data_IF_140696293880
#
_entry.id   IF_140696293880
#
_cell.length_a   1.000
_cell.length_b   1.000
_cell.length_c   1.000
_cell.angle_alpha   90.00
_cell.angle_beta   90.00
_cell.angle_gamma   90.00
#
_symmetry.space_group_name_H-M   'P 1'
#
loop_
_entity.id
_entity.type
_entity.pdbx_description
1 polymer ?
#
# COMPACT_ATOMS: atom_id res chain seq x y z
N UNK A 1 -0.20 16.79 -63.92
CA UNK A 1 -0.17 18.47 -64.04
C UNK A 1 1.00 19.04 -63.31
N UNK A 2 1.28 20.01 -64.56
CA UNK A 2 3.18 20.40 -64.93
C UNK A 2 3.52 20.88 -63.44
N UNK A 3 4.96 20.84 -63.07
CA UNK A 3 5.63 21.47 -62.32
C UNK A 3 5.57 22.73 -63.30
N UNK A 4 5.97 23.77 -62.28
CA UNK A 4 6.34 25.04 -62.99
C UNK A 4 7.17 26.02 -62.00
N UNK A 5 8.46 26.26 -62.44
CA UNK A 5 9.86 26.51 -61.70
C UNK A 5 9.70 27.82 -62.12
N UNK A 6 10.38 28.81 -61.15
CA UNK A 6 10.31 29.92 -61.48
C UNK A 6 11.56 30.43 -60.22
N UNK A 7 12.82 30.36 -60.75
CA UNK A 7 14.33 30.93 -60.71
C UNK A 7 14.12 32.60 -60.43
N UNK A 8 14.95 32.97 -59.90
CA UNK A 8 16.25 34.21 -60.09
C UNK A 8 16.86 34.06 -58.96
N UNK A 9 17.74 33.44 -59.16
CA UNK A 9 19.54 33.79 -58.98
C UNK A 9 20.39 34.72 -58.02
N UNK A 10 21.48 35.01 -57.91
CA UNK A 10 22.46 34.63 -57.56
C UNK A 10 23.54 34.78 -57.43
N UNK A 11 25.24 35.02 -57.19
CA UNK A 11 25.87 33.88 -55.41
C UNK A 11 26.78 35.57 -55.23
N UNK A 12 27.87 34.80 -54.85
CA UNK A 12 28.70 33.19 -54.30
C UNK A 12 28.99 33.66 -52.76
N UNK A 13 29.77 32.06 -52.52
CA UNK A 13 29.98 31.67 -51.01
C UNK A 13 31.74 32.61 -50.86
N UNK A 14 32.59 32.12 -49.34
CA UNK A 14 33.20 30.97 -49.66
C UNK A 14 33.57 29.19 -49.38
N UNK A 15 34.09 28.84 -50.00
CA UNK A 15 34.66 27.22 -49.67
C UNK A 15 35.49 27.22 -48.15
N UNK A 16 35.57 25.72 -47.84
CA UNK A 16 36.02 25.24 -48.71
C UNK A 16 35.58 23.59 -48.06
N UNK A 17 35.87 22.79 -48.70
CA UNK A 17 36.31 21.51 -48.51
C UNK A 17 36.24 20.62 -47.23
N UNK A 18 34.82 19.46 -46.86
CA UNK A 18 35.15 18.24 -47.88
C UNK A 18 36.62 17.43 -47.58
N UNK A 19 35.97 16.12 -46.56
CA UNK A 19 36.54 14.75 -47.25
C UNK A 19 35.47 14.37 -46.73
N UNK A 20 34.96 13.14 -47.79
CA UNK A 20 33.68 12.27 -47.31
C UNK A 20 34.65 10.45 -47.07
N UNK A 21 34.36 9.95 -46.18
CA UNK A 21 34.65 8.59 -46.19
C UNK A 21 33.81 7.89 -45.90
N UNK A 22 32.65 7.23 -46.52
CA UNK A 22 31.35 6.39 -46.22
C UNK A 22 31.99 5.33 -44.74
N UNK A 23 31.06 5.75 -43.81
CA UNK A 23 30.66 4.85 -43.15
C UNK A 23 29.29 3.74 -43.49
N UNK A 24 29.48 2.56 -43.98
CA UNK A 24 28.52 1.91 -44.20
C UNK A 24 28.00 1.53 -42.81
N UNK A 25 26.57 2.08 -42.31
CA UNK A 25 26.01 1.74 -40.89
C UNK A 25 25.04 0.41 -41.44
N UNK A 26 25.26 -0.64 -40.71
CA UNK A 26 24.53 -1.84 -40.66
C UNK A 26 23.41 -1.43 -39.34
N UNK A 27 22.52 -1.21 -39.74
CA UNK A 27 21.29 -1.07 -38.73
C UNK A 27 21.27 -2.74 -37.84
N UNK A 28 20.47 -2.69 -36.30
CA UNK A 28 20.76 -3.41 -35.52
C UNK A 28 19.72 -4.87 -35.81
N UNK A 29 20.45 -5.88 -36.31
CA UNK A 29 20.04 -7.07 -36.57
C UNK A 29 20.42 -8.03 -35.24
N UNK A 30 19.36 -8.53 -34.29
CA UNK A 30 19.47 -9.97 -33.80
C UNK A 30 19.91 -11.11 -34.60
N UNK A 31 21.16 -11.97 -34.25
CA UNK A 31 21.33 -12.67 -34.40
C UNK A 31 22.74 -13.52 -33.94
N UNK A 32 22.32 -14.44 -33.32
CA UNK A 32 23.20 -15.81 -32.75
C UNK A 32 24.39 -15.82 -33.35
N UNK A 33 25.61 -16.34 -33.01
CA UNK A 33 26.60 -17.39 -33.25
C UNK A 33 27.10 -17.64 -34.73
N UNK A 34 28.45 -17.14 -35.32
CA UNK A 34 28.97 -17.69 -36.44
C UNK A 34 29.95 -17.02 -36.16
N UNK A 35 31.41 -17.66 -36.50
CA UNK A 35 32.53 -16.85 -37.04
C UNK A 35 32.45 -17.29 -39.11
N UNK A 36 32.72 -16.14 -39.26
CA UNK A 36 33.25 -16.03 -40.58
C UNK A 36 34.29 -15.74 -40.77
N UNK A 37 35.15 -16.61 -41.58
CA UNK A 37 36.72 -16.28 -41.94
C UNK A 37 36.56 -15.43 -43.99
N UNK A 38 37.10 -15.10 -44.11
CA UNK A 38 37.19 -14.81 -45.71
C UNK A 38 38.71 -13.84 -45.83
N UNK A 39 39.15 -15.21 -46.59
CA UNK A 39 40.42 -14.99 -47.24
C UNK A 39 40.02 -14.55 -48.78
N UNK A 40 41.16 -13.74 -49.23
CA UNK A 40 40.97 -13.33 -50.23
C UNK A 40 42.20 -12.44 -50.88
N UNK A 41 43.20 -12.57 -51.48
CA UNK A 41 44.16 -11.67 -52.36
C UNK A 41 43.73 -10.85 -52.89
N UNK A 42 43.87 -9.51 -53.36
CA UNK A 42 43.81 -9.13 -54.61
C UNK A 42 44.98 -8.23 -54.75
N UNK A 43 45.58 -8.16 -55.52
CA UNK A 43 47.12 -7.54 -56.25
C UNK A 43 46.63 -6.07 -57.15
N UNK A 44 46.99 -4.94 -56.36
CA UNK A 44 46.89 -3.56 -57.17
C UNK A 44 48.13 -2.91 -56.36
N UNK A 45 48.68 -2.93 -57.38
CA UNK A 45 49.75 -1.93 -57.37
C UNK A 45 49.29 -0.30 -57.69
N UNK A 46 49.66 0.40 -56.79
CA UNK A 46 49.70 1.95 -57.10
C UNK A 46 50.47 2.72 -56.20
N UNK A 47 51.35 3.47 -56.93
CA UNK A 47 52.80 4.54 -56.55
C UNK A 47 52.12 5.45 -55.53
N UNK A 48 53.84 5.56 -54.93
CA UNK A 48 53.97 5.96 -54.01
C UNK A 48 53.27 7.64 -53.73
N UNK A 49 52.77 7.84 -52.45
CA UNK A 49 53.01 9.16 -51.76
C UNK A 49 52.31 8.62 -50.41
N UNK A 50 53.55 8.89 -49.26
CA UNK A 50 53.78 9.11 -48.15
C UNK A 50 52.54 8.77 -47.13
N UNK A 51 52.91 6.77 -46.89
CA UNK A 51 52.19 6.56 -45.97
C UNK A 51 52.55 6.78 -44.37
N UNK A 52 52.24 7.90 -44.00
CA UNK A 52 52.49 8.72 -42.67
C UNK A 52 51.60 7.89 -41.70
N UNK A 53 52.10 6.96 -40.97
CA UNK A 53 51.38 6.30 -40.15
C UNK A 53 49.46 6.21 -39.87
N UNK A 54 49.07 6.09 -41.19
CA UNK A 54 47.69 5.84 -40.66
C UNK A 54 47.45 4.40 -39.85
N UNK A 55 47.27 4.82 -38.19
CA UNK A 55 47.15 4.10 -37.73
C UNK A 55 45.34 3.12 -37.79
N UNK A 56 45.30 1.97 -38.40
CA UNK A 56 44.01 1.44 -38.95
C UNK A 56 43.84 0.67 -37.28
N UNK A 57 42.89 1.69 -35.95
CA UNK A 57 42.17 1.03 -35.22
C UNK A 57 41.08 0.01 -35.45
N UNK A 58 40.94 -1.30 -34.67
CA UNK A 58 39.76 -1.83 -34.97
C UNK A 58 38.74 -1.76 -33.64
N UNK A 59 37.50 -1.34 -34.26
CA UNK A 59 36.24 -0.88 -33.44
C UNK A 59 35.48 -2.02 -33.01
N UNK A 60 34.91 -1.79 -31.59
CA UNK A 60 34.20 -2.37 -30.68
C UNK A 60 33.08 -2.05 -30.01
N UNK A 61 32.26 -2.99 -29.43
CA UNK A 61 31.17 -2.42 -28.56
C UNK A 61 31.06 -2.91 -27.34
N UNK A 62 31.70 -2.32 -26.31
CA UNK A 62 31.31 -3.21 -25.12
C UNK A 62 30.14 -2.95 -24.82
N UNK A 63 29.70 -4.17 -23.83
CA UNK A 63 28.04 -3.57 -23.18
C UNK A 63 28.61 -4.01 -21.65
N UNK A 64 28.20 -3.13 -20.99
CA UNK A 64 28.22 -3.57 -19.43
C UNK A 64 26.87 -4.33 -19.16
N UNK A 65 26.82 -5.33 -18.20
CA UNK A 65 25.88 -5.88 -16.94
C UNK A 65 26.20 -5.35 -15.29
N UNK A 66 25.72 -4.59 -15.01
CA UNK A 66 25.56 -4.35 -13.66
C UNK A 66 24.55 -5.09 -12.54
N UNK A 67 25.08 -5.90 -11.31
CA UNK A 67 24.47 -6.52 -10.87
C UNK A 67 24.98 -6.82 -9.05
N UNK A 68 23.80 -6.40 -8.17
CA UNK A 68 24.16 -6.76 -6.27
C UNK A 68 22.58 -5.34 -6.15
N UNK A 69 23.36 -4.98 -5.01
CA UNK A 69 22.14 -4.37 -4.16
C UNK A 69 22.19 -2.86 -4.33
N UNK A 70 21.92 -2.26 -4.93
CA UNK A 70 21.41 -0.78 -5.92
C UNK A 70 21.16 0.70 -4.22
N UNK A 71 21.34 0.05 -3.33
CA UNK A 71 20.24 1.09 -2.29
C UNK A 71 21.90 1.65 -1.55
N UNK A 72 21.80 2.52 -0.55
CA UNK A 72 22.97 3.01 0.25
C UNK A 72 22.89 1.60 1.36
N UNK A 73 24.16 1.34 1.32
CA UNK A 73 24.78 0.38 2.43
C UNK A 73 24.58 -1.11 1.95
N UNK A 74 24.45 -1.05 0.52
CA UNK A 74 24.69 -2.33 -0.88
C UNK A 74 26.09 -2.21 -1.09
N UNK A 75 26.27 -2.86 -2.45
CA UNK A 75 27.23 -3.22 -3.59
C UNK A 75 26.76 -2.95 -4.47
N UNK A 76 27.44 -2.60 -6.21
CA UNK A 76 27.12 -2.79 -6.99
C UNK A 76 28.53 -2.96 -7.52
N UNK A 77 28.40 -4.33 -8.63
CA UNK A 77 29.67 -4.43 -9.53
C UNK A 77 29.20 -4.97 -10.94
N UNK A 78 30.14 -4.07 -11.63
CA UNK A 78 30.07 -4.05 -13.44
C UNK A 78 30.51 -5.06 -13.97
N UNK A 79 30.48 -5.86 -14.66
CA UNK A 79 31.36 -6.82 -15.64
C UNK A 79 30.60 -6.34 -17.45
N UNK A 80 32.25 -6.13 -17.63
CA UNK A 80 31.54 -5.79 -19.16
C UNK A 80 32.08 -7.01 -20.22
N UNK A 81 31.19 -6.83 -20.93
CA UNK A 81 30.79 -8.19 -21.95
C UNK A 81 31.64 -7.22 -23.63
N UNK A 82 32.16 -8.04 -24.46
CA UNK A 82 32.84 -8.22 -25.68
C UNK A 82 33.97 -7.28 -25.83
N UNK A 83 34.63 -7.85 -24.44
CA UNK A 83 36.13 -6.78 -24.42
C UNK A 83 37.45 -7.66 -25.30
N UNK A 84 38.30 -6.84 -26.64
CA UNK A 84 38.92 -7.44 -26.61
C UNK A 84 40.41 -7.79 -25.80
N UNK A 85 40.75 -9.08 -26.23
CA UNK A 85 41.59 -10.20 -25.81
C UNK A 85 43.20 -9.03 -25.23
N UNK A 86 43.10 -9.32 -23.74
CA UNK A 86 44.31 -8.42 -23.50
C UNK A 86 43.47 -7.17 -22.67
N UNK A 87 42.48 -6.81 -23.26
CA UNK A 87 42.21 -5.15 -22.67
C UNK A 87 42.30 -5.07 -21.32
N UNK A 88 43.02 -3.93 -21.08
CA UNK A 88 42.92 -3.87 -19.53
C UNK A 88 41.43 -2.61 -19.04
N UNK A 89 40.95 -2.36 -18.39
CA UNK A 89 40.36 -1.68 -18.08
C UNK A 89 40.22 -0.68 -16.81
N UNK A 90 39.98 0.62 -16.99
CA UNK A 90 40.12 1.67 -15.44
C UNK A 90 38.62 2.07 -14.98
N UNK A 91 38.22 1.88 -14.30
CA UNK A 91 36.93 2.13 -13.70
C UNK A 91 36.81 3.42 -13.16
N UNK A 92 35.72 4.25 -12.76
CA UNK A 92 35.62 5.51 -12.27
C UNK A 92 33.68 5.33 -11.58
N UNK A 93 33.92 5.41 -10.20
CA UNK A 93 32.28 5.06 -9.89
C UNK A 93 32.01 6.70 -9.89
N UNK A 94 30.71 7.38 -10.36
CA UNK A 94 30.16 9.18 -10.30
C UNK A 94 28.93 9.43 -9.57
N UNK A 95 28.30 10.04 -9.10
CA UNK A 95 27.26 10.24 -7.98
C UNK A 95 27.22 12.03 -9.04
N UNK A 96 26.06 12.26 -8.98
CA UNK A 96 25.57 13.17 -10.01
C UNK A 96 26.80 13.61 -11.26
N UNK A 97 27.05 13.18 -11.85
CA UNK A 97 28.25 13.10 -12.63
C UNK A 97 29.49 13.37 -12.16
N UNK A 98 29.76 13.32 -11.02
CA UNK A 98 30.84 13.28 -10.45
C UNK A 98 31.68 12.52 -9.85
N UNK A 99 33.21 12.56 -9.62
CA UNK A 99 33.62 11.38 -9.87
C UNK A 99 33.70 11.08 -8.31
N UNK A 100 33.87 9.82 -7.84
CA UNK A 100 33.70 9.34 -6.06
C UNK A 100 35.17 9.30 -5.88
N UNK A 101 36.03 9.62 -4.67
CA UNK A 101 37.51 9.08 -4.79
C UNK A 101 37.81 8.25 -4.39
N UNK A 102 38.48 7.38 -5.01
CA UNK A 102 38.99 6.10 -4.77
C UNK A 102 37.63 4.85 -4.77
N UNK A 103 37.03 5.53 -5.75
CA UNK A 103 36.31 4.26 -6.80
C UNK A 103 36.84 3.76 -7.78
N UNK A 104 37.52 3.33 -7.88
CA UNK A 104 38.33 2.88 -9.25
C UNK A 104 38.11 0.99 -9.66
N UNK A 105 37.12 0.41 -8.63
CA UNK A 105 37.31 -1.07 -8.79
C UNK A 105 36.34 -1.33 -9.46
N UNK A 106 35.93 -2.41 -10.00
CA UNK A 106 34.60 -3.28 -10.95
C UNK A 106 33.31 -2.97 -10.00
N UNK A 107 33.80 -2.80 -8.42
CA UNK A 107 32.46 -2.82 -7.70
C UNK A 107 32.85 -1.88 -6.75
N UNK A 108 31.39 -1.19 -6.15
CA UNK A 108 31.14 0.11 -5.54
C UNK A 108 30.00 -0.21 -4.42
N UNK A 109 30.96 0.19 -2.99
CA UNK A 109 30.25 -0.22 -2.02
C UNK A 109 29.20 1.36 -1.96
N UNK A 110 28.06 1.34 -1.82
CA UNK A 110 27.35 2.59 -2.02
C UNK A 110 26.85 3.23 -0.87
N UNK A 111 28.00 4.78 -0.53
CA UNK A 111 27.71 5.17 0.92
C UNK A 111 26.32 5.78 1.18
N UNK A 112 25.77 5.96 2.45
CA UNK A 112 24.75 6.51 3.03
C UNK A 112 24.87 8.15 2.08
N UNK A 113 26.17 8.77 2.16
CA UNK A 113 25.70 10.03 1.15
C UNK A 113 25.69 10.16 -0.10
N UNK A 114 25.49 8.72 -0.67
CA UNK A 114 25.11 8.65 -1.98
C UNK A 114 22.96 8.85 -2.38
N UNK A 115 22.73 8.84 -1.30
CA UNK A 115 21.21 9.09 -1.21
C UNK A 115 20.44 9.77 -2.06
N UNK A 116 19.74 9.81 -3.18
CA UNK A 116 19.39 10.60 -3.67
C UNK A 116 19.98 11.48 -4.92
N UNK A 117 21.53 10.71 -4.95
CA UNK A 117 22.25 11.02 -6.46
C UNK A 117 22.13 10.18 -7.57
N UNK A 118 22.27 10.83 -8.62
CA UNK A 118 21.83 9.76 -9.47
C UNK A 118 23.79 8.74 -9.67
N UNK A 119 23.42 7.31 -9.92
CA UNK A 119 24.47 6.56 -9.45
C UNK A 119 24.98 6.32 -11.02
N UNK A 120 26.38 6.64 -12.01
CA UNK A 120 26.94 6.45 -12.91
C UNK A 120 28.54 5.74 -12.63
N UNK A 121 28.46 4.46 -13.88
CA UNK A 121 29.76 4.27 -13.89
C UNK A 121 30.84 4.83 -15.25
N UNK A 122 31.78 4.98 -15.18
CA UNK A 122 32.64 5.92 -16.10
C UNK A 122 33.94 5.08 -16.43
N UNK A 123 34.03 4.42 -17.63
CA UNK A 123 34.99 3.39 -17.82
C UNK A 123 35.74 3.71 -19.12
N UNK A 124 37.22 3.36 -18.98
CA UNK A 124 38.17 3.80 -19.87
C UNK A 124 39.24 2.29 -20.42
N UNK A 125 39.07 2.03 -21.65
CA UNK A 125 39.42 0.53 -21.93
C UNK A 125 40.17 0.55 -23.38
N UNK A 126 41.54 -0.21 -22.99
CA UNK A 126 42.80 0.00 -23.85
C UNK A 126 43.21 -1.15 -24.14
N UNK A 127 43.32 -1.47 -25.37
CA UNK A 127 43.71 -2.93 -25.69
C UNK A 127 44.63 -2.43 -27.42
N UNK A 128 45.69 -3.45 -26.91
CA UNK A 128 46.79 -3.05 -28.35
C UNK A 128 45.84 -3.43 -29.58
N UNK A 129 46.11 -2.87 -30.27
CA UNK A 129 45.20 -2.79 -31.53
C UNK A 129 44.16 -2.03 -31.79
N UNK A 130 43.47 -1.57 -30.98
CA UNK A 130 41.98 -0.88 -30.91
C UNK A 130 42.40 0.27 -30.23
N UNK A 131 41.45 1.26 -30.88
CA UNK A 131 41.41 2.42 -30.25
C UNK A 131 40.85 2.62 -28.83
N UNK A 132 41.76 3.25 -28.16
CA UNK A 132 41.02 3.76 -26.73
C UNK A 132 39.86 4.51 -26.42
N UNK A 133 38.78 3.52 -25.87
CA UNK A 133 37.37 3.75 -25.98
C UNK A 133 37.21 3.97 -24.35
N UNK A 134 36.17 5.29 -24.51
CA UNK A 134 34.99 5.89 -23.09
C UNK A 134 33.95 5.46 -22.85
N UNK A 135 32.97 5.23 -21.75
CA UNK A 135 31.91 4.86 -22.01
C UNK A 135 31.17 5.38 -20.72
N UNK A 136 29.85 5.84 -21.04
CA UNK A 136 29.51 6.03 -19.38
C UNK A 136 27.98 5.50 -18.61
N UNK A 137 27.44 5.00 -18.22
CA UNK A 137 26.89 3.61 -18.18
C UNK A 137 25.93 4.74 -16.70
N UNK A 138 24.73 5.13 -17.46
CA UNK A 138 23.87 5.50 -16.31
C UNK A 138 23.16 4.21 -15.13
N UNK A 139 23.32 4.38 -14.32
CA UNK A 139 21.93 3.52 -13.40
C UNK A 139 21.42 4.73 -12.45
N UNK A 140 20.63 3.86 -11.54
CA UNK A 140 19.40 4.74 -10.86
C UNK A 140 19.78 5.56 -9.64
N UNK A 141 18.30 6.41 -9.67
CA UNK A 141 19.07 7.09 -8.26
C UNK A 141 19.04 6.17 -6.94
N UNK A 142 20.27 6.45 -6.28
CA UNK A 142 20.54 5.99 -4.88
C UNK A 142 19.52 5.92 -4.00
N UNK A 143 18.57 4.68 -3.37
CA UNK A 143 17.90 4.97 -2.83
C UNK A 143 18.43 4.34 -1.20
N UNK A 144 17.56 4.56 0.09
CA UNK A 144 17.57 3.57 0.83
C UNK A 144 16.73 2.36 1.09
N UNK A 145 17.70 1.34 1.79
CA UNK A 145 16.99 0.28 1.59
C UNK A 145 15.33 -0.30 1.93
N UNK A 146 15.25 -0.70 1.34
CA UNK A 146 13.71 -1.40 2.02
C UNK A 146 13.72 -1.97 3.65
N UNK A 147 12.70 -1.58 4.58
CA UNK A 147 12.24 -2.31 5.55
C UNK A 147 12.76 -4.09 5.37
N UNK A 148 12.94 -5.08 5.81
CA UNK A 148 12.28 -6.64 5.90
C UNK A 148 10.98 -6.29 6.99
N UNK A 149 10.18 -7.18 6.72
CA UNK A 149 8.83 -6.72 6.98
C UNK A 149 8.14 -8.17 6.95
N UNK A 150 7.44 -9.12 7.80
CA UNK A 150 6.53 -10.21 7.73
C UNK A 150 5.66 -9.73 8.50
N UNK A 151 4.50 -10.32 7.99
CA UNK A 151 2.95 -9.46 8.88
C UNK A 151 2.37 -10.47 9.63
N UNK A 152 2.10 -11.25 10.80
CA UNK A 152 1.43 -12.14 11.47
C UNK A 152 0.13 -11.64 12.10
N UNK A 153 -0.82 -12.11 12.03
CA UNK A 153 -2.19 -12.09 13.24
C UNK A 153 -2.24 -12.88 14.06
N UNK A 154 -2.65 -12.61 15.31
CA UNK A 154 -2.96 -13.33 16.69
C UNK A 154 -4.25 -13.41 17.22
N UNK A 155 -5.16 -13.72 17.16
CA UNK A 155 -6.64 -13.50 17.57
C UNK A 155 -6.83 -14.41 18.86
N UNK A 156 -6.89 -13.76 19.81
CA UNK A 156 -7.65 -14.61 21.48
C UNK A 156 -9.30 -14.46 21.23
N UNK A 157 -9.85 -15.77 20.09
CA UNK A 157 -10.99 -15.69 20.44
C UNK A 157 -12.01 -15.27 20.75
N UNK A 158 -12.75 -14.15 20.23
CA UNK A 158 -13.92 -13.13 20.13
C UNK A 158 -13.12 -11.46 21.15
N UNK A 159 -12.16 -11.52 21.03
CA UNK A 159 -12.11 -10.12 22.15
C UNK A 159 -11.48 -8.86 21.67
N UNK A 160 -10.38 -9.34 20.34
CA UNK A 160 -8.80 -8.44 19.86
C UNK A 160 -8.92 -8.86 18.49
N UNK A 161 -8.45 -8.50 17.85
CA UNK A 161 -6.84 -9.04 16.60
C UNK A 161 -5.61 -8.34 17.16
N UNK A 162 -4.56 -8.64 16.99
CA UNK A 162 -3.56 -8.24 17.34
C UNK A 162 -2.60 -8.06 16.23
N UNK A 163 -2.02 -6.83 15.35
CA UNK A 163 -1.05 -6.76 14.48
C UNK A 163 0.15 -6.65 14.97
N UNK A 164 0.97 -7.63 13.96
CA UNK A 164 2.45 -7.79 14.79
C UNK A 164 3.32 -7.77 13.38
N UNK A 165 3.88 -6.58 13.25
CA UNK A 165 4.93 -6.73 12.15
C UNK A 165 6.53 -7.23 12.60
N UNK A 166 6.57 -8.28 12.35
CA UNK A 166 7.97 -8.95 11.91
C UNK A 166 9.38 -8.50 11.41
N UNK A 167 10.38 -8.77 12.06
CA UNK A 167 11.50 -8.72 11.40
C UNK A 167 12.07 -7.08 10.89
N UNK A 168 11.40 -6.41 11.66
CA UNK A 168 11.58 -4.57 11.56
C UNK A 168 12.86 -4.63 12.17
N UNK A 169 13.96 -3.63 11.88
CA UNK A 169 15.31 -3.17 12.26
C UNK A 169 15.07 -2.72 13.51
N UNK A 170 16.09 -2.82 14.33
CA UNK A 170 16.13 -2.55 15.81
C UNK A 170 15.94 -0.96 15.76
N UNK A 171 15.08 -0.41 16.87
CA UNK A 171 14.57 1.19 17.03
C UNK A 171 13.86 1.28 15.81
N UNK A 172 12.93 0.78 15.12
CA UNK A 172 11.89 0.60 14.59
C UNK A 172 10.79 1.24 14.91
N UNK A 173 9.98 2.36 14.74
CA UNK A 173 8.34 3.14 15.15
C UNK A 173 7.55 2.85 14.04
N UNK A 174 6.21 1.92 14.92
CA UNK A 174 5.40 2.05 14.13
C UNK A 174 4.21 2.19 14.69
N UNK A 175 3.80 2.97 13.71
CA UNK A 175 1.91 3.15 13.66
C UNK A 175 0.94 2.59 13.36
N UNK A 176 -0.34 2.52 13.60
CA UNK A 176 -1.33 1.93 13.17
C UNK A 176 -2.09 1.96 13.08
N UNK A 177 -3.31 2.05 12.10
CA UNK A 177 -5.09 2.66 11.89
C UNK A 177 -5.55 1.51 10.84
N UNK A 178 -6.54 1.24 11.57
CA UNK A 178 -7.38 0.11 11.84
C UNK A 178 -8.31 0.51 10.70
N UNK A 179 -8.62 -0.26 9.91
CA UNK A 179 -9.74 -0.25 8.82
C UNK A 179 -10.80 -1.09 8.58
N UNK A 180 -12.18 -0.76 8.51
CA UNK A 180 -13.53 -1.40 7.82
C UNK A 180 -13.63 -1.45 6.67
N UNK A 181 -13.76 -2.02 4.96
CA UNK A 181 -13.96 -2.25 4.33
C UNK A 181 -12.96 -0.80 3.90
N UNK A 182 -12.10 -0.55 3.90
CA UNK A 182 -11.05 0.18 3.57
C UNK A 182 -11.08 1.57 4.15
N UNK A 183 -12.31 1.67 5.21
CA UNK A 183 -12.25 3.02 5.82
C UNK A 183 -11.71 2.85 7.41
N UNK A 184 -10.85 3.79 8.35
CA UNK A 184 -10.61 4.12 8.78
C UNK A 184 -11.18 4.27 10.01
N UNK A 185 -10.91 3.26 11.11
CA UNK A 185 -11.91 3.59 12.60
C UNK A 185 -11.25 4.41 13.63
N UNK A 186 -12.27 4.87 13.70
CA UNK A 186 -11.51 6.52 14.57
C UNK A 186 -11.17 6.17 15.49
N UNK A 187 -9.75 6.54 16.50
CA UNK A 187 -9.07 5.74 17.70
C UNK A 187 -8.65 4.73 17.43
N UNK A 188 -8.62 3.94 16.59
CA UNK A 188 -8.35 2.18 16.28
C UNK A 188 -6.88 2.53 15.85
N UNK A 189 -5.92 3.17 16.64
CA UNK A 189 -4.22 3.32 16.47
C UNK A 189 -3.40 2.35 16.85
N UNK A 190 -4.11 1.47 18.02
CA UNK A 190 -3.02 0.41 18.52
C UNK A 190 -2.70 -0.90 17.92
N UNK A 191 -1.44 -1.30 18.18
CA UNK A 191 -1.21 -2.71 18.01
C UNK A 191 -2.43 -3.60 17.61
N UNK A 192 -3.58 -3.80 18.66
CA UNK A 192 -4.62 -4.74 18.99
C UNK A 192 -6.21 -3.40 18.69
N UNK A 193 -7.01 -4.44 18.13
CA UNK A 193 -7.96 -3.79 17.85
C UNK A 193 -9.70 -4.74 18.04
N UNK A 194 -10.45 -4.07 19.18
CA UNK A 194 -11.11 -4.91 19.55
C UNK A 194 -12.15 -4.43 17.94
N UNK A 195 -12.69 -5.72 17.56
CA UNK A 195 -13.53 -5.56 16.48
C UNK A 195 -14.85 -5.47 17.07
N UNK A 196 -15.69 -4.32 16.31
CA UNK A 196 -16.78 -3.96 16.58
C UNK A 196 -17.82 -5.24 16.15
N UNK A 197 -19.13 -4.83 16.57
CA UNK A 197 -19.93 -5.79 16.04
C UNK A 197 -20.75 -5.46 14.54
N UNK A 198 -20.61 -4.20 13.96
CA UNK A 198 -20.68 -3.57 13.19
C UNK A 198 -19.91 -4.26 12.04
N UNK A 199 -18.42 -4.35 12.04
CA UNK A 199 -18.07 -5.26 11.26
C UNK A 199 -17.87 -6.43 10.85
N UNK A 200 -19.06 -6.98 11.35
CA UNK A 200 -19.71 -8.77 11.24
C UNK A 200 -19.67 -8.45 9.24
N UNK A 201 -19.28 -9.53 8.71
CA UNK A 201 -19.39 -9.51 7.15
C UNK A 201 -18.79 -8.46 6.64
N UNK A 202 -18.03 -7.92 7.53
CA UNK A 202 -17.56 -6.69 6.75
C UNK A 202 -15.43 -7.18 6.35
N UNK A 203 -15.08 -6.21 5.45
CA UNK A 203 -13.18 -6.48 5.37
C UNK A 203 -12.97 -5.74 6.67
N UNK A 204 -11.54 -6.32 7.06
CA UNK A 204 -10.89 -6.18 8.28
C UNK A 204 -9.37 -5.80 7.80
N UNK A 205 -8.47 -4.76 7.96
CA UNK A 205 -7.62 -4.34 7.77
C UNK A 205 -6.64 -3.60 8.70
N UNK A 206 -5.10 -3.67 8.55
CA UNK A 206 -4.47 -2.50 9.48
C UNK A 206 -3.83 -1.90 8.52
N UNK A 207 -3.36 -0.82 8.42
CA UNK A 207 -2.69 0.38 7.64
C UNK A 207 -1.55 0.14 8.84
N UNK A 208 0.17 -0.18 8.63
CA UNK A 208 0.52 0.78 9.48
C UNK A 208 1.68 1.47 8.24
N UNK A 209 2.69 2.11 9.13
CA UNK A 209 3.57 2.82 8.88
C UNK A 209 4.73 2.64 9.54
N UNK A 210 5.55 1.87 9.58
CA UNK A 210 6.92 1.78 10.01
C UNK A 210 8.01 3.08 9.41
N UNK A 211 8.56 3.44 11.10
CA UNK A 211 9.93 4.36 10.65
C UNK A 211 11.38 3.62 11.64
N UNK A 212 12.46 4.01 10.35
CA UNK A 212 13.90 3.53 11.11
C UNK A 212 15.11 4.31 10.53
N UNK A 213 15.80 4.55 10.80
CA UNK A 213 16.73 5.09 10.88
C UNK A 213 17.76 4.15 10.02
N UNK A 214 18.18 4.99 8.62
CA UNK A 214 18.83 4.04 7.43
C UNK A 214 17.87 3.38 6.69
N UNK A 215 17.10 3.37 7.02
CA UNK A 215 15.74 2.47 6.36
C UNK A 215 14.99 3.23 5.56
N UNK A 216 13.94 2.98 4.00
CA UNK A 216 13.14 3.64 3.85
C UNK A 216 11.74 2.95 4.71
N UNK A 217 11.03 4.33 4.46
CA UNK A 217 9.96 4.44 5.22
C UNK A 217 8.65 3.41 4.27
N UNK A 218 8.35 2.20 5.66
CA UNK A 218 7.66 1.64 5.41
C UNK A 218 6.48 1.59 5.42
N UNK A 219 5.18 1.66 4.99
CA UNK A 219 3.52 1.53 5.03
C UNK A 219 2.99 0.91 4.00
N UNK A 220 2.12 -0.10 4.63
CA UNK A 220 1.70 -1.13 4.20
C UNK A 220 0.34 -1.33 4.99
N UNK A 221 -0.78 -1.94 3.69
CA UNK A 221 -2.33 -2.14 3.87
C UNK A 221 -2.17 -3.70 3.59
N UNK A 222 -2.27 -4.33 5.29
CA UNK A 222 -2.47 -5.61 5.68
C UNK A 222 -3.70 -6.20 5.70
N UNK A 223 -4.77 -6.60 5.06
CA UNK A 223 -5.78 -7.35 5.06
C UNK A 223 -5.78 -8.64 5.87
N UNK A 224 -6.86 -8.57 6.64
CA UNK A 224 -6.59 -9.76 8.26
C UNK A 224 -7.55 -10.81 7.17
N UNK A 225 -9.01 -10.31 7.02
CA UNK A 225 -10.20 -11.11 6.45
C UNK A 225 -11.36 -10.61 6.14
N UNK A 226 -12.45 -11.10 6.08
CA UNK A 226 -13.68 -10.80 6.15
C UNK A 226 -14.30 -11.32 7.96
N UNK A 227 -14.64 -10.68 8.29
CA UNK A 227 -15.04 -10.78 9.75
C UNK A 227 -16.33 -11.76 9.78
N UNK A 228 -16.09 -12.65 10.62
CA UNK A 228 -17.24 -13.74 10.79
C UNK A 228 -18.81 -12.97 10.83
N UNK A 229 -19.44 -13.48 9.74
CA UNK A 229 -20.52 -12.19 9.97
C UNK A 229 -21.29 -12.90 11.23
N UNK A 230 -21.18 -11.64 12.12
CA UNK A 230 -22.49 -11.63 13.17
C UNK A 230 -24.05 -12.01 12.52
N UNK A 231 -24.50 -12.66 12.46
CA UNK A 231 -25.57 -13.41 12.36
C UNK A 231 -26.79 -12.09 12.69
N UNK A 232 -27.54 -11.96 11.44
CA UNK A 232 -28.31 -10.87 10.99
C UNK A 232 -29.19 -10.91 12.63
N UNK A 233 -28.96 -9.97 13.38
CA UNK A 233 -30.27 -9.83 14.29
C UNK A 233 -31.68 -10.46 14.03
N UNK A 234 -32.09 -11.19 14.31
CA UNK A 234 -33.70 -11.65 14.50
C UNK A 234 -34.63 -10.70 14.81
N UNK A 235 -35.79 -10.42 14.60
CA UNK A 235 -36.86 -9.39 15.10
C UNK A 235 -37.97 -10.45 16.28
N UNK A 236 -37.65 -10.24 17.44
CA UNK A 236 -38.40 -10.20 18.55
C UNK A 236 -40.17 -10.41 18.22
N UNK A 237 -40.55 -11.28 18.45
CA UNK A 237 -42.79 -11.04 18.20
C UNK A 237 -42.92 -11.01 19.70
N UNK A 238 -43.80 -10.13 20.08
CA UNK A 238 -44.26 -9.72 20.84
C UNK A 238 -46.39 -9.23 21.03
N UNK A 239 -47.33 -9.26 21.27
CA UNK A 239 -48.77 -9.23 21.42
C UNK A 239 -47.93 -7.90 22.21
N UNK A 240 -49.57 -7.04 22.44
CA UNK A 240 -49.43 -5.84 23.21
C UNK A 240 -50.26 -6.43 24.60
N UNK A 241 -49.10 -5.86 25.85
CA UNK A 241 -49.36 -5.95 27.14
C UNK A 241 -51.18 -5.68 27.60
N UNK A 242 -51.10 -6.08 28.59
CA UNK A 242 -52.67 -5.49 29.57
C UNK A 242 -52.35 -5.44 30.74
N UNK A 243 -53.42 -4.88 31.21
CA UNK A 243 -53.35 -4.42 32.58
C UNK A 243 -54.35 -4.83 33.65
N UNK A 244 -54.42 -5.52 34.40
CA UNK A 244 -55.32 -5.64 35.57
C UNK A 244 -55.48 -5.94 36.94
N UNK A 245 -56.86 -5.31 37.24
CA UNK A 245 -56.79 -5.19 38.55
C UNK A 245 -57.64 -4.18 38.95
N UNK A 246 -57.84 -3.46 40.06
CA UNK A 246 -58.49 -2.59 40.94
C UNK A 246 -57.82 -1.26 40.41
N UNK A 247 -58.51 -0.36 39.64
CA UNK A 247 -57.66 1.15 39.08
C UNK A 247 -57.75 2.32 40.24
N UNK A 248 -57.80 1.89 41.08
CA UNK A 248 -57.51 3.06 43.17
C UNK A 248 -56.36 3.16 43.30
N UNK A 249 -56.18 4.22 44.11
CA UNK A 249 -54.58 4.16 44.56
C UNK A 249 -55.11 3.48 45.98
N UNK A 250 -53.61 2.43 46.13
CA UNK A 250 -53.24 1.61 47.31
C UNK A 250 -53.72 0.52 46.84
N UNK A 251 -54.33 -0.02 45.58
CA UNK A 251 -54.94 -0.65 45.13
C UNK A 251 -53.46 -1.36 44.12
N UNK A 252 -53.54 -3.04 43.76
CA UNK A 252 -52.80 -3.73 43.18
C UNK A 252 -52.87 -3.76 41.96
N UNK A 253 -51.85 -3.25 41.04
CA UNK A 253 -52.21 -3.46 39.28
C UNK A 253 -51.13 -4.56 38.66
N UNK A 254 -51.57 -5.69 38.18
CA UNK A 254 -50.89 -6.50 37.69
C UNK A 254 -50.68 -6.43 35.74
N UNK A 255 -49.55 -6.34 35.49
CA UNK A 255 -48.75 -6.28 33.83
C UNK A 255 -48.68 -7.81 33.33
N UNK A 256 -49.87 -7.82 32.43
CA UNK A 256 -49.53 -9.12 31.17
C UNK A 256 -48.95 -8.54 30.51
N UNK A 257 -48.15 -9.29 30.42
CA UNK A 257 -47.03 -9.66 29.27
C UNK A 257 -47.05 -10.20 27.95
N UNK A 258 -48.11 -10.58 27.69
CA UNK A 258 -48.98 -11.24 26.73
C UNK A 258 -47.72 -12.60 25.78
N UNK A 259 -48.01 -12.80 24.47
CA UNK A 259 -47.12 -13.63 23.89
C UNK A 259 -45.62 -13.23 23.62
N UNK A 260 -44.53 -13.89 23.69
CA UNK A 260 -43.17 -12.77 22.97
C UNK A 260 -42.64 -14.32 22.69
N UNK A 261 -41.50 -14.18 21.67
CA UNK A 261 -40.54 -15.10 21.28
C UNK A 261 -39.91 -15.88 22.39
N UNK A 262 -39.64 -17.19 22.52
CA UNK A 262 -39.33 -17.93 23.21
C UNK A 262 -38.06 -17.53 24.10
N UNK A 263 -37.78 -17.49 25.62
CA UNK A 263 -36.65 -17.54 25.86
C UNK A 263 -36.01 -16.10 26.00
N UNK A 264 -37.20 -14.66 25.73
CA UNK A 264 -37.09 -13.34 25.62
C UNK A 264 -37.16 -13.18 27.29
N UNK A 265 -35.76 -12.22 27.77
CA UNK A 265 -35.33 -11.57 29.17
C UNK A 265 -36.72 -10.72 28.99
N UNK A 266 -37.61 -9.81 30.40
CA UNK A 266 -38.10 -8.58 30.39
C UNK A 266 -37.99 -8.05 31.02
N UNK A 267 -37.68 -6.51 30.64
CA UNK A 267 -37.98 -5.43 32.24
C UNK A 267 -39.39 -4.78 31.89
N UNK A 268 -39.94 -4.51 32.97
CA UNK A 268 -41.23 -3.55 33.02
C UNK A 268 -40.32 -2.14 33.56
N UNK A 269 -41.84 -1.21 33.12
CA UNK A 269 -41.77 0.37 33.48
C UNK A 269 -43.20 0.86 33.70
N UNK A 270 -43.70 1.21 34.57
CA UNK A 270 -44.90 1.71 34.51
C UNK A 270 -45.15 3.34 34.46
N UNK A 271 -45.76 3.89 34.09
CA UNK A 271 -46.23 5.45 33.41
C UNK A 271 -47.33 5.88 33.95
N UNK A 272 -47.27 7.08 34.61
CA UNK A 272 -48.51 7.61 34.92
C UNK A 272 -49.14 9.36 33.69
N UNK A 273 -49.48 9.21 33.23
CA UNK A 273 -50.03 10.30 32.02
C UNK A 273 -48.99 9.98 31.32
N UNK A 274 -47.80 9.15 30.55
CA UNK A 274 -46.32 9.07 29.89
C UNK A 274 -45.44 9.52 30.64
N UNK A 275 -45.23 9.92 32.22
CA UNK A 275 -44.46 10.01 32.74
C UNK A 275 -43.94 8.93 33.77
N UNK A 276 -42.91 8.27 33.48
CA UNK A 276 -42.32 7.43 34.32
C UNK A 276 -42.59 7.32 36.09
N UNK A 277 -43.22 6.45 36.50
CA UNK A 277 -43.07 5.93 37.75
C UNK A 277 -41.95 5.87 38.17
N UNK A 278 -41.01 6.27 39.28
CA UNK A 278 -39.91 5.91 39.75
C UNK A 278 -39.70 4.90 40.29
N UNK A 279 -39.17 3.54 40.21
CA UNK A 279 -38.59 2.59 40.72
C UNK A 279 -39.86 1.44 40.28
N UNK A 280 -40.77 2.04 39.55
CA UNK A 280 -41.87 1.10 39.07
C UNK A 280 -41.89 -0.01 37.97
N UNK A 281 -40.45 -0.77 38.51
CA UNK A 281 -40.27 -2.39 37.40
C UNK A 281 -40.57 -3.30 37.29
N UNK A 282 -41.21 -3.82 38.43
CA UNK A 282 -42.00 -4.80 38.64
C UNK A 282 -43.35 -5.31 37.80
N UNK A 283 -43.71 -6.62 37.21
CA UNK A 283 -44.56 -6.94 36.86
C UNK A 283 -46.00 -6.34 37.44
N UNK A 284 -46.17 -6.22 38.73
CA UNK A 284 -46.68 -5.54 39.05
C UNK A 284 -46.46 -4.29 39.74
N UNK A 285 -47.54 -3.44 40.44
CA UNK A 285 -47.75 -1.98 40.62
C UNK A 285 -48.71 -2.01 41.60
N UNK A 286 -48.31 -1.47 42.64
CA UNK A 286 -49.17 -0.78 43.65
C UNK A 286 -49.40 0.88 43.43
N UNK A 287 -50.77 1.46 43.29
CA UNK A 287 -50.91 2.27 42.46
C UNK A 287 -50.51 3.22 43.67
N UNK A 288 -49.48 4.22 43.22
CA UNK A 288 -48.96 5.29 44.42
C UNK A 288 -50.46 6.70 44.19
N UNK A 289 -50.32 7.50 45.22
CA UNK A 289 -51.43 8.55 45.41
C UNK A 289 -51.06 9.05 44.53
N UNK A 290 -49.59 9.30 43.74
CA UNK A 290 -49.18 10.47 42.77
C UNK A 290 -50.01 10.01 41.04
N UNK A 291 -50.40 8.96 41.38
CA UNK A 291 -51.45 8.72 40.30
C UNK A 291 -52.69 9.08 40.31
N UNK A 292 -53.34 9.20 41.36
CA UNK A 292 -54.61 9.74 41.10
C UNK A 292 -55.30 10.36 40.04
N UNK A 293 -56.19 10.22 39.92
CA UNK A 293 -56.55 11.00 38.09
C UNK A 293 -56.05 11.23 36.87
N UNK A 294 -55.01 10.28 36.86
CA UNK A 294 -54.04 9.95 35.96
C UNK A 294 -54.42 8.32 35.22
N UNK A 295 -54.15 8.41 33.99
CA UNK A 295 -54.45 6.63 33.38
C UNK A 295 -52.80 6.03 33.32
N UNK A 296 -52.62 5.36 33.54
CA UNK A 296 -51.88 4.51 33.76
C UNK A 296 -51.03 3.76 32.55
N UNK A 297 -50.09 3.43 32.08
CA UNK A 297 -49.50 2.52 31.41
C UNK A 297 -48.12 1.58 31.38
N UNK A 298 -47.83 0.28 30.77
CA UNK A 298 -46.60 -0.24 31.31
C UNK A 298 -45.91 -0.16 29.68
N UNK A 299 -44.75 -0.31 29.98
CA UNK A 299 -44.11 -0.35 29.32
C UNK A 299 -43.16 -1.86 29.26
N UNK A 300 -43.11 -2.67 28.32
CA UNK A 300 -42.29 -3.95 28.61
C UNK A 300 -41.38 -4.17 27.48
N UNK A 301 -40.07 -4.12 27.84
CA UNK A 301 -39.25 -4.49 27.07
C UNK A 301 -38.49 -5.95 27.35
N UNK A 302 -38.18 -6.70 25.80
CA UNK A 302 -37.83 -8.05 25.77
C UNK A 302 -36.14 -7.41 25.13
N UNK A 303 -35.55 -8.52 25.71
CA UNK A 303 -33.71 -8.71 25.04
C UNK A 303 -33.88 -10.22 24.82
N UNK A 304 -32.96 -10.72 23.67
CA UNK A 304 -32.82 -12.15 23.48
C UNK A 304 -30.88 -11.74 22.58
N UNK A 305 -30.20 -12.99 23.06
CA UNK A 305 -29.16 -12.92 22.17
C UNK A 305 -29.07 -13.16 21.03
N UNK A 306 -28.74 -12.27 20.16
CA UNK A 306 -29.02 -12.83 18.44
C UNK A 306 -30.24 -11.96 18.11
N UNK A 307 -30.79 -11.49 18.77
CA UNK A 307 -32.47 -10.72 18.29
C UNK A 307 -32.03 -9.15 18.53
N UNK A 308 -32.96 -7.91 17.82
CA UNK A 308 -33.06 -6.70 17.80
C UNK A 308 -34.05 -6.48 19.15
N UNK A 309 -33.77 -5.82 20.32
CA UNK A 309 -34.45 -5.22 21.47
C UNK A 309 -35.58 -4.84 20.91
N UNK A 310 -36.85 -5.28 21.37
CA UNK A 310 -38.42 -4.66 21.03
C UNK A 310 -38.46 -4.34 22.42
N UNK A 311 -39.49 -2.94 22.33
CA UNK A 311 -40.52 -2.87 23.28
C UNK A 311 -41.96 -2.12 22.89
N UNK A 312 -42.70 -3.09 23.99
CA UNK A 312 -44.35 -3.10 23.55
C UNK A 312 -44.85 -2.03 25.17
N UNK A 313 -45.95 -1.13 24.57
CA UNK A 313 -46.88 -0.69 25.60
C UNK A 313 -48.34 -0.36 25.75
N UNK A 314 -48.73 -1.20 26.84
CA UNK A 314 -50.03 -1.35 26.73
C UNK A 314 -50.69 -0.05 26.42
N UNK A 315 -52.56 -0.56 26.19
CA UNK A 315 -53.48 0.66 26.37
C UNK A 315 -53.26 1.27 27.39
N UNK A 316 -53.82 2.36 27.44
CA UNK A 316 -54.20 3.35 28.90
C UNK A 316 -55.29 2.49 29.63
N UNK A 317 -54.92 2.75 31.01
CA UNK A 317 -56.19 2.07 31.81
C UNK A 317 -57.49 3.65 31.55
N UNK A 318 -58.60 3.43 32.49
CA UNK A 318 -58.77 4.29 32.97
C UNK A 318 -58.38 5.19 33.83
N UNK A 319 -59.41 6.69 34.22
CA UNK A 319 -58.33 7.22 35.47
C UNK A 319 -58.72 6.21 36.54
N UNK A 320 -57.30 6.47 37.36
CA UNK A 320 -57.30 6.11 38.88
C UNK A 320 -58.06 6.98 39.41
N UNK A 321 -59.24 5.99 40.69
CA UNK A 321 -59.73 6.73 41.33
C UNK A 321 -59.06 6.75 42.76
N UNK A 322 -59.61 7.34 43.79
CA UNK A 322 -59.48 7.59 45.25
C UNK A 322 -59.27 6.51 45.88
N UNK A 323 -58.59 6.18 46.79
CA UNK A 323 -58.46 5.46 47.71
C UNK A 323 -59.68 5.23 48.33
N UNK A 324 -60.77 4.47 49.11
CA UNK A 324 -61.76 4.36 49.69
C UNK A 324 -61.39 4.74 51.05
#
# INVERSE_FOLDING_TARGET
MTINDSLQHVPPAPEASRFSRRTLALLPGVLLGGALALGGESTANAAGSDLREMNFYLSYTPSASFDGKMHAGGSVSASLIGLPKGAAVKYQWRLNGASVKGATKSSFAIPRSAVGKKLSLHTVVTAKGYKTDSAEWSLSRVELPAMPTYMGFYSAFGTYIQAQPQLLPKGAKVKYQWRIDGKDVKGATKATFSVPNSAAGKKVSVYFVATAKGYARLAVDYTYGVMPGGSKKKTLKASTPTITGTLRVGSKLTAHKGTWTAGTTRTYQWYANGVAIKGATKYTLVVPSSAKGKQLTVKITGRKSGYTTLSKVSKETSKIAAQR
#
